data_IF_347300393037
#
_entry.id   IF_347300393037
#
_cell.length_a   1.000
_cell.length_b   1.000
_cell.length_c   1.000
_cell.angle_alpha   90.00
_cell.angle_beta   90.00
_cell.angle_gamma   90.00
#
_symmetry.space_group_name_H-M   'P 1'
#
loop_
_entity.id
_entity.type
_entity.pdbx_description
1 polymer ?
#
# COMPACT_ATOMS: atom_id res chain seq x y z
N UNK A 1 -9.53 19.06 2.37
CA UNK A 1 -8.32 18.95 3.51
C UNK A 1 -8.31 17.55 3.02
N UNK A 2 -7.00 16.92 3.22
CA UNK A 2 -7.02 15.49 3.26
C UNK A 2 -6.22 14.76 4.52
N UNK A 3 -6.45 13.58 5.10
CA UNK A 3 -5.98 13.23 6.39
C UNK A 3 -5.67 11.71 6.06
N UNK A 4 -4.43 11.42 6.58
CA UNK A 4 -3.87 9.85 6.59
C UNK A 4 -3.80 9.72 7.89
N UNK A 5 -4.31 8.45 8.19
CA UNK A 5 -4.49 7.63 9.48
C UNK A 5 -3.63 6.61 9.14
N UNK A 6 -2.74 6.52 9.74
CA UNK A 6 -1.93 5.09 9.86
C UNK A 6 -2.57 4.22 10.83
N UNK A 7 -2.78 2.49 11.14
CA UNK A 7 -3.08 2.57 12.27
C UNK A 7 -1.81 1.41 12.79
N UNK A 8 -1.49 0.78 13.50
CA UNK A 8 -0.64 0.36 13.76
C UNK A 8 -0.63 -1.41 14.53
N UNK A 9 -1.86 -1.39 14.62
CA UNK A 9 -2.28 -2.59 15.40
C UNK A 9 -3.54 -3.53 14.05
N UNK A 10 -3.29 -4.62 13.88
CA UNK A 10 -4.47 -5.28 12.73
C UNK A 10 -5.53 -5.09 12.92
N UNK A 11 -6.44 -5.28 14.48
CA UNK A 11 -7.33 -5.48 14.97
C UNK A 11 -8.07 -4.04 14.78
N UNK A 12 -7.21 -3.05 15.01
CA UNK A 12 -8.12 -1.91 14.99
C UNK A 12 -8.73 -1.40 13.59
N UNK A 13 -8.54 -1.81 12.30
CA UNK A 13 -8.61 -1.24 11.05
C UNK A 13 -10.52 -1.75 11.53
N UNK A 14 -10.54 -2.28 11.86
CA UNK A 14 -12.26 -3.28 11.78
C UNK A 14 -13.24 -1.77 12.89
N UNK A 15 -12.14 -1.61 13.80
CA UNK A 15 -13.13 -0.73 14.54
C UNK A 15 -13.18 0.57 13.48
N UNK A 16 -12.24 0.83 13.48
CA UNK A 16 -12.13 2.17 12.57
C UNK A 16 -13.46 2.57 11.35
N UNK A 17 -13.21 1.09 10.60
CA UNK A 17 -14.15 1.12 9.39
C UNK A 17 -15.67 0.98 9.92
N UNK A 18 -16.01 0.92 10.95
CA UNK A 18 -17.25 0.64 11.83
C UNK A 18 -17.68 2.05 12.29
N UNK A 19 -17.11 2.67 12.82
CA UNK A 19 -16.88 4.15 13.40
C UNK A 19 -17.08 5.01 12.00
N UNK A 20 -16.68 4.58 10.81
CA UNK A 20 -16.50 5.69 9.35
C UNK A 20 -17.48 5.18 8.91
N UNK A 21 -18.53 3.68 9.35
CA UNK A 21 -19.75 3.59 8.46
C UNK A 21 -20.85 4.40 9.26
N UNK A 22 -21.29 4.65 10.70
CA UNK A 22 -21.71 5.53 11.98
C UNK A 22 -21.49 6.90 10.91
N UNK A 23 -20.91 7.75 10.42
CA UNK A 23 -20.17 8.48 9.81
C UNK A 23 -21.02 8.66 8.25
N UNK A 24 -21.61 7.46 7.56
CA UNK A 24 -21.81 7.71 6.07
C UNK A 24 -23.53 8.29 6.60
N UNK A 25 -24.33 8.06 7.53
CA UNK A 25 -25.34 8.20 7.76
C UNK A 25 -25.86 9.72 8.38
N UNK A 26 -24.61 10.88 8.71
CA UNK A 26 -24.24 11.80 8.74
C UNK A 26 -24.43 12.57 7.40
N UNK A 27 -24.56 12.11 6.25
CA UNK A 27 -24.22 12.45 4.86
C UNK A 27 -22.94 12.57 4.72
N UNK A 28 -21.96 11.68 5.08
CA UNK A 28 -20.28 11.71 4.88
C UNK A 28 -20.57 10.61 3.78
N UNK A 29 -20.17 11.21 2.28
CA UNK A 29 -20.60 9.90 1.17
C UNK A 29 -18.54 9.46 1.33
N UNK A 30 -18.85 7.77 1.60
CA UNK A 30 -17.97 7.41 1.26
C UNK A 30 -17.69 6.57 0.04
N UNK A 31 -16.89 6.61 -0.70
CA UNK A 31 -16.48 6.56 -2.06
C UNK A 31 -16.20 4.48 -1.97
N UNK A 32 -16.58 3.71 -1.16
CA UNK A 32 -16.42 2.32 -1.04
C UNK A 32 -16.07 1.90 -2.38
N UNK A 33 -15.16 2.17 -3.07
CA UNK A 33 -14.83 1.10 -4.37
C UNK A 33 -14.17 0.33 -3.88
N UNK A 34 -14.67 -1.39 -4.55
CA UNK A 34 -13.72 -2.06 -3.99
C UNK A 34 -12.65 -2.10 -4.49
N UNK A 35 -11.36 -1.94 -3.99
CA UNK A 35 -10.30 -2.41 -4.63
C UNK A 35 -10.04 -3.77 -5.17
N UNK A 36 -9.47 -3.91 -6.12
CA UNK A 36 -9.92 -5.14 -7.03
C UNK A 36 -8.27 -5.42 -6.57
N UNK A 37 -7.73 -6.28 -5.20
CA UNK A 37 -6.55 -6.63 -5.40
C UNK A 37 -6.23 -7.81 -6.27
N UNK A 38 -5.96 -7.31 -7.23
CA UNK A 38 -4.91 -8.31 -7.99
C UNK A 38 -3.62 -8.98 -7.54
N UNK A 39 -4.28 -10.09 -7.83
CA UNK A 39 -3.10 -11.35 -8.03
C UNK A 39 -2.21 -10.69 -8.52
N UNK A 40 -0.54 -10.62 -8.14
CA UNK A 40 0.41 -10.08 -9.11
C UNK A 40 0.66 -12.06 -10.28
N UNK A 41 0.83 -11.45 -11.15
CA UNK A 41 0.78 -12.79 -12.05
C UNK A 41 2.33 -13.65 -11.43
N UNK A 42 1.97 -14.75 -10.61
CA UNK A 42 2.93 -15.94 -9.97
C UNK A 42 3.82 -16.70 -10.87
N UNK A 43 3.22 -16.29 -12.18
CA UNK A 43 3.88 -17.66 -13.57
C UNK A 43 5.29 -16.02 -13.42
N UNK A 44 5.54 -14.69 -12.87
CA UNK A 44 6.53 -14.38 -13.12
C UNK A 44 8.14 -15.36 -12.47
N UNK A 45 8.87 -15.22 -13.26
CA UNK A 45 9.94 -15.86 -12.80
C UNK A 45 10.49 -14.81 -12.00
N UNK A 46 11.05 -14.68 -10.46
CA UNK A 46 11.66 -13.37 -9.97
C UNK A 46 13.05 -13.63 -9.78
N UNK A 47 13.59 -14.54 -10.07
CA UNK A 47 15.47 -14.42 -10.77
C UNK A 47 15.36 -13.67 -12.16
N UNK A 48 14.43 -13.33 -12.80
CA UNK A 48 14.51 -12.98 -13.98
C UNK A 48 14.65 -11.10 -13.83
N UNK A 49 14.30 -10.76 -12.72
CA UNK A 49 13.78 -9.65 -12.88
C UNK A 49 14.64 -9.26 -11.43
N UNK A 50 14.80 -10.07 -10.55
CA UNK A 50 15.52 -9.94 -9.08
C UNK A 50 16.85 -10.05 -9.30
N UNK A 51 17.29 -11.22 -10.16
CA UNK A 51 18.54 -11.69 -10.44
C UNK A 51 19.41 -10.88 -9.96
N UNK A 52 19.14 -9.58 -11.14
CA UNK A 52 20.48 -8.82 -11.62
C UNK A 52 21.10 -8.00 -10.30
N UNK A 53 20.02 -8.09 -8.66
CA UNK A 53 20.20 -7.59 -7.76
C UNK A 53 20.80 -8.81 -6.96
N UNK A 54 21.35 -10.37 -6.85
CA UNK A 54 22.11 -11.12 -6.45
C UNK A 54 23.52 -10.75 -6.39
N UNK A 55 23.90 -10.22 -7.33
CA UNK A 55 25.44 -9.86 -7.57
C UNK A 55 25.64 -8.57 -7.14
N UNK A 56 24.84 -7.18 -7.25
CA UNK A 56 25.21 -6.54 -6.32
C UNK A 56 23.79 -5.65 -6.08
N UNK A 57 23.45 -6.08 -4.37
CA UNK A 57 22.25 -5.68 -3.44
C UNK A 57 22.57 -4.17 -3.34
N UNK A 58 21.04 -3.74 -3.26
CA UNK A 58 20.84 -2.39 -3.38
C UNK A 58 20.48 -2.49 -1.46
N UNK A 59 21.22 -1.72 -0.96
CA UNK A 59 20.57 -1.18 0.37
C UNK A 59 19.11 -0.32 -0.04
N UNK A 60 18.35 -0.71 0.98
CA UNK A 60 17.12 0.53 1.09
C UNK A 60 17.28 1.77 1.19
N UNK A 61 18.24 2.11 1.94
CA UNK A 61 18.97 3.15 1.69
C UNK A 61 19.07 4.02 0.63
N UNK A 62 19.91 3.16 -0.19
CA UNK A 62 20.28 3.45 -1.68
C UNK A 62 19.03 3.59 -2.84
N UNK A 63 18.20 2.44 -2.67
CA UNK A 63 16.37 2.58 -3.67
C UNK A 63 16.13 3.95 -3.15
N UNK A 64 15.66 4.31 -1.47
CA UNK A 64 15.09 5.79 -1.25
C UNK A 64 15.71 6.66 -1.57
N UNK A 65 16.90 7.31 -1.91
CA UNK A 65 17.58 8.03 -2.17
C UNK A 65 17.78 8.04 -4.27
N UNK A 66 17.37 7.08 -5.23
CA UNK A 66 17.46 6.97 -5.95
C UNK A 66 16.11 7.21 -7.17
N UNK A 67 15.19 6.94 -6.23
CA UNK A 67 14.11 6.51 -6.39
C UNK A 67 13.11 7.79 -6.76
N UNK A 68 13.66 8.86 -6.32
CA UNK A 68 13.16 10.44 -6.12
C UNK A 68 13.62 11.52 -6.79
N UNK A 69 15.14 10.58 -7.10
CA UNK A 69 15.76 11.96 -7.85
C UNK A 69 15.27 12.33 -9.50
N UNK A 70 14.01 11.88 -9.61
CA UNK A 70 13.24 12.17 -11.53
C UNK A 70 11.83 12.98 -10.93
N UNK A 71 11.45 13.33 -10.31
CA UNK A 71 10.31 14.17 -10.00
C UNK A 71 10.77 15.57 -9.16
#
# INVERSE_FOLDING_TARGET
MKILIEIEAPGDWEKLTKSLEILQSMGIKTNSTPLVIAKGNKKINPESIFGIWKNSPHSISEIRKNAWRNF
#
